data_IF_535433804303
#
_entry.id   IF_535433804303
#
_cell.length_a   1.000
_cell.length_b   1.000
_cell.length_c   1.000
_cell.angle_alpha   90.00
_cell.angle_beta   90.00
_cell.angle_gamma   90.00
#
_symmetry.space_group_name_H-M   'P 1'
#
loop_
_entity.id
_entity.type
_entity.pdbx_description
1 polymer ?
#
# COMPACT_ATOMS: atom_id res chain seq x y z
N UNK A 1 -14.96 3.38 5.11
CA UNK A 1 -14.85 2.22 5.03
C UNK A 1 -16.21 1.61 4.62
N UNK A 2 -15.83 0.09 3.38
CA UNK A 2 -16.61 -0.47 3.71
C UNK A 2 -16.53 -1.54 3.26
N UNK A 3 -17.22 -2.94 4.46
CA UNK A 3 -16.74 -4.28 4.54
C UNK A 3 -17.89 -5.26 3.48
N UNK A 4 -17.07 -6.07 2.89
CA UNK A 4 -17.49 -7.05 1.75
C UNK A 4 -17.31 -8.54 2.61
N UNK A 5 -18.13 -9.25 2.91
CA UNK A 5 -17.95 -10.69 3.98
C UNK A 5 -17.90 -11.55 2.21
N UNK A 6 -16.95 -12.35 2.46
CA UNK A 6 -17.13 -13.66 1.37
C UNK A 6 -18.64 -14.01 1.57
N UNK A 7 -19.16 -13.93 0.09
CA UNK A 7 -20.58 -14.37 -0.40
C UNK A 7 -20.51 -16.11 -0.51
N UNK A 8 -19.44 -16.82 -0.80
CA UNK A 8 -19.51 -17.87 -1.72
C UNK A 8 -19.05 -19.00 -0.43
N UNK A 9 -19.87 -20.20 -0.32
CA UNK A 9 -19.26 -21.23 1.00
C UNK A 9 -17.83 -21.55 1.05
N UNK A 10 -17.76 -21.81 1.95
CA UNK A 10 -16.34 -22.09 2.26
C UNK A 10 -15.77 -23.12 1.27
N UNK A 11 -14.87 -23.67 0.25
CA UNK A 11 -14.35 -23.87 -0.51
C UNK A 11 -13.20 -23.04 -1.55
N UNK A 12 -13.86 -21.70 -2.62
CA UNK A 12 -12.99 -21.05 -3.46
C UNK A 12 -11.65 -20.62 -2.79
N UNK A 13 -11.58 -19.98 -2.03
CA UNK A 13 -10.03 -19.28 -0.86
C UNK A 13 -10.64 -20.29 0.34
N UNK A 14 -10.19 -21.24 0.78
CA UNK A 14 -10.29 -21.91 1.97
C UNK A 14 -9.20 -21.48 3.42
N UNK A 15 -7.98 -20.46 2.71
CA UNK A 15 -7.69 -20.04 3.83
C UNK A 15 -7.84 -19.16 4.85
N UNK A 16 -8.81 -18.34 4.28
CA UNK A 16 -10.13 -17.32 4.95
C UNK A 16 -8.89 -16.03 5.05
N UNK A 17 -8.37 -15.82 3.63
CA UNK A 17 -8.07 -14.32 3.20
C UNK A 17 -8.51 -13.16 3.64
N UNK A 18 -8.15 -12.26 3.96
CA UNK A 18 -8.71 -11.06 4.15
C UNK A 18 -7.87 -10.05 3.20
N UNK A 19 -8.35 -8.87 2.68
CA UNK A 19 -7.86 -7.80 1.98
C UNK A 19 -8.17 -6.06 2.30
N UNK A 20 -7.55 -5.15 2.74
CA UNK A 20 -7.74 -3.95 2.11
C UNK A 20 -7.47 -3.16 1.11
N UNK A 21 -8.20 -2.44 0.36
CA UNK A 21 -8.31 -2.20 -0.96
C UNK A 21 -8.29 -0.69 -0.82
N UNK A 22 -7.90 -0.22 -1.22
CA UNK A 22 -7.45 1.22 -1.93
C UNK A 22 -7.82 1.64 -3.38
N UNK A 23 -9.29 2.42 -3.77
CA UNK A 23 -9.02 3.02 -4.65
C UNK A 23 -8.48 3.97 -5.26
N UNK A 24 -7.92 3.97 -6.93
CA UNK A 24 -7.19 5.22 -7.36
C UNK A 24 -8.28 6.86 -7.61
N UNK A 25 -7.63 7.30 -8.31
CA UNK A 25 -8.46 8.76 -8.61
C UNK A 25 -7.33 9.92 -8.23
N UNK A 26 -6.37 9.59 -8.53
CA UNK A 26 -5.04 10.60 -8.78
C UNK A 26 -4.96 11.35 -7.03
N UNK A 27 -5.03 10.43 -5.84
CA UNK A 27 -5.21 11.56 -4.26
C UNK A 27 -6.53 12.00 -4.69
N UNK A 28 -6.62 12.99 -5.26
CA UNK A 28 -8.07 14.04 -5.04
C UNK A 28 -9.73 13.50 -6.22
N UNK A 29 -9.41 12.39 -6.71
CA UNK A 29 -10.75 11.62 -6.80
C UNK A 29 -11.28 10.24 -6.43
N UNK A 30 -12.31 9.81 -7.05
CA UNK A 30 -12.80 8.37 -6.51
C UNK A 30 -13.33 8.81 -5.20
N UNK A 31 -14.10 7.10 -5.52
CA UNK A 31 -14.75 7.00 -4.42
C UNK A 31 -15.05 5.35 -4.14
N UNK A 32 -16.23 4.72 -2.89
CA UNK A 32 -16.18 3.44 -2.96
C UNK A 32 -17.23 2.92 -3.71
N UNK A 33 -17.96 3.63 -4.62
CA UNK A 33 -19.19 3.03 -5.86
C UNK A 33 -18.27 3.14 -6.96
N UNK A 34 -16.92 3.27 -7.71
CA UNK A 34 -16.86 2.97 -8.78
C UNK A 34 -16.06 1.73 -8.63
N UNK A 35 -16.06 1.09 -10.15
CA UNK A 35 -15.66 0.04 -10.74
C UNK A 35 -14.90 -0.71 -9.79
N UNK A 36 -13.55 -0.17 -9.65
CA UNK A 36 -12.14 -0.25 -9.42
C UNK A 36 -12.67 -0.35 -7.95
N UNK A 37 -13.44 -0.07 -6.72
CA UNK A 37 -13.50 -0.16 -5.56
C UNK A 37 -14.88 -1.02 -5.20
N UNK A 38 -15.57 -0.84 -5.58
CA UNK A 38 -17.16 -1.80 -5.47
C UNK A 38 -17.29 -2.74 -6.25
N UNK A 39 -16.89 -2.55 -7.60
CA UNK A 39 -16.50 -4.06 -8.32
C UNK A 39 -15.77 -4.75 -8.09
N UNK A 40 -14.66 -4.70 -7.63
CA UNK A 40 -13.02 -5.44 -7.19
C UNK A 40 -13.62 -6.17 -6.03
N UNK A 41 -14.00 -5.27 -4.85
CA UNK A 41 -14.69 -5.64 -3.66
C UNK A 41 -15.41 -6.83 -3.42
N UNK A 42 -16.50 -6.55 -4.62
CA UNK A 42 -17.76 -7.76 -4.55
C UNK A 42 -17.55 -8.77 -5.17
N UNK A 43 -16.20 -8.92 -6.45
CA UNK A 43 -15.83 -9.86 -7.00
C UNK A 43 -14.69 -10.72 -6.69
N UNK A 44 -13.94 -9.93 -5.86
CA UNK A 44 -13.41 -11.07 -4.67
C UNK A 44 -14.25 -11.47 -3.19
N UNK A 45 -15.46 -10.73 -3.47
CA UNK A 45 -15.70 -11.14 -1.74
C UNK A 45 -16.69 -12.99 -2.17
N UNK A 46 -17.27 -12.76 -3.51
CA UNK A 46 -17.63 -14.00 -4.14
C UNK A 46 -16.79 -14.45 -4.46
N UNK A 47 -15.53 -14.93 -4.16
CA UNK A 47 -14.57 -15.76 -4.22
C UNK A 47 -13.94 -15.99 -3.21
N UNK A 48 -14.82 -15.52 -2.24
CA UNK A 48 -13.95 -16.03 -0.45
C UNK A 48 -13.55 -15.08 -0.05
N UNK A 49 -13.06 -14.06 -0.66
CA UNK A 49 -12.00 -13.05 0.62
C UNK A 49 -12.73 -12.05 1.69
N UNK A 50 -12.38 -11.89 2.52
CA UNK A 50 -13.29 -10.61 3.42
C UNK A 50 -11.97 -9.27 2.50
N UNK A 51 -13.37 -8.73 2.16
CA UNK A 51 -12.54 -7.52 1.34
C UNK A 51 -12.94 -5.80 2.61
N UNK A 52 -12.11 -4.99 2.99
CA UNK A 52 -12.21 -3.63 3.45
C UNK A 52 -11.69 -2.54 2.23
N UNK A 53 -13.20 -1.91 1.57
CA UNK A 53 -12.72 -1.07 0.90
C UNK A 53 -12.77 0.31 1.74
N UNK A 54 -11.67 1.05 1.21
CA UNK A 54 -10.68 2.08 2.50
C UNK A 54 -11.46 3.48 1.56
N UNK A 55 -12.41 4.32 2.39
CA UNK A 55 -12.69 5.18 1.95
C UNK A 55 -11.58 6.51 2.67
N UNK A 56 -10.68 6.80 2.26
CA UNK A 56 -9.57 7.89 2.45
C UNK A 56 -9.80 9.32 2.27
N UNK A 57 -9.60 9.57 2.71
CA UNK A 57 -8.74 11.42 2.65
C UNK A 57 -8.71 11.56 1.80
N UNK A 58 -9.32 13.27 0.49
CA UNK A 58 -8.96 12.74 -0.50
C UNK A 58 -8.38 14.37 -0.61
N UNK A 59 -7.42 14.54 -1.39
CA UNK A 59 -6.22 15.54 -1.75
C UNK A 59 -7.41 16.70 -2.12
N UNK A 60 -7.08 18.48 -2.06
CA UNK A 60 -7.68 19.23 -3.11
C UNK A 60 -8.22 19.08 -4.22
N UNK A 61 -9.37 19.19 -4.58
CA UNK A 61 -9.21 19.18 -6.58
C UNK A 61 -9.57 20.94 -6.99
N UNK A 62 -8.56 21.42 -7.08
CA UNK A 62 -8.45 22.87 -7.72
C UNK A 62 -9.12 22.81 -8.87
N UNK A 63 -9.61 23.82 -9.21
CA UNK A 63 -10.59 24.66 -10.64
C UNK A 63 -10.36 24.06 -11.73
N UNK A 64 -8.99 24.56 -11.63
CA UNK A 64 -8.02 24.13 -13.24
C UNK A 64 -7.81 22.58 -13.39
N UNK A 65 -7.55 21.69 -11.86
CA UNK A 65 -7.61 20.58 -12.45
C UNK A 65 -9.12 19.42 -12.76
N UNK A 66 -9.67 19.95 -12.43
CA UNK A 66 -11.45 20.01 -11.77
C UNK A 66 -12.00 19.78 -13.15
N UNK A 67 -12.29 21.30 -14.11
CA UNK A 67 -12.30 21.35 -15.46
C UNK A 67 -11.65 20.35 -16.38
N UNK A 68 -10.28 19.91 -16.64
CA UNK A 68 -9.77 19.19 -17.29
C UNK A 68 -10.66 17.90 -17.03
N UNK A 69 -11.35 17.39 -15.67
CA UNK A 69 -11.72 15.73 -15.79
C UNK A 69 -13.49 16.58 -15.81
N UNK A 70 -14.16 17.64 -16.05
CA UNK A 70 -16.03 17.55 -16.15
C UNK A 70 -16.05 17.34 -14.66
N UNK A 71 -15.33 17.77 -13.59
CA UNK A 71 -15.59 17.53 -12.40
C UNK A 71 -15.58 19.39 -11.69
N UNK A 72 -16.41 19.62 -10.75
CA UNK A 72 -16.62 20.36 -9.93
C UNK A 72 -15.20 20.58 -8.54
N UNK A 73 -15.01 21.89 -8.37
CA UNK A 73 -13.78 21.89 -7.44
C UNK A 73 -14.26 21.55 -6.36
N UNK A 74 -13.26 20.67 -5.39
CA UNK A 74 -13.75 20.06 -4.22
C UNK A 74 -12.37 20.56 -3.20
N UNK A 75 -12.69 20.96 -1.79
CA UNK A 75 -11.81 21.29 -0.56
C UNK A 75 -11.59 19.76 -0.50
N UNK A 76 -10.14 19.34 0.24
CA UNK A 76 -9.48 18.48 0.59
C UNK A 76 -8.59 18.85 1.58
N UNK A 77 -7.43 16.99 1.85
CA UNK A 77 -6.84 17.32 2.91
C UNK A 77 -5.59 16.80 1.99
N UNK A 78 -4.30 17.51 2.62
CA UNK A 78 -2.77 17.39 1.90
C UNK A 78 -2.51 15.63 2.71
N UNK A 79 -1.76 15.08 2.22
CA UNK A 79 -0.64 14.42 2.63
C UNK A 79 -0.12 15.20 3.99
N UNK A 80 -0.13 13.71 5.35
CA UNK A 80 -0.09 12.65 5.61
C UNK A 80 -1.73 12.24 6.08
N UNK A 81 -2.71 12.98 5.16
CA UNK A 81 -4.33 12.25 5.68
C UNK A 81 -4.56 11.42 5.14
N UNK A 82 -4.46 10.80 3.82
CA UNK A 82 -5.22 9.50 3.66
C UNK A 82 -4.04 8.68 3.62
N UNK A 83 -2.84 8.96 3.89
CA UNK A 83 -1.87 7.61 4.07
C UNK A 83 -2.13 7.17 5.65
N UNK A 84 -2.74 8.27 6.52
CA UNK A 84 -2.68 8.03 8.09
C UNK A 84 -4.43 6.92 8.19
N UNK A 85 -5.27 7.49 7.13
CA UNK A 85 -6.35 6.17 6.57
C UNK A 85 -5.62 5.14 6.24
N UNK A 86 -5.58 5.27 5.62
CA UNK A 86 -4.69 2.96 4.86
C UNK A 86 -4.29 2.57 6.09
N UNK A 87 -3.46 3.29 7.07
CA UNK A 87 -2.88 2.50 8.08
C UNK A 87 -4.29 2.55 8.91
N UNK A 88 -4.75 3.01 9.41
CA UNK A 88 -5.85 3.02 10.56
C UNK A 88 -6.72 1.65 10.03
N UNK A 89 -7.23 1.64 8.22
CA UNK A 89 -7.61 0.45 7.88
C UNK A 89 -7.38 -0.66 7.90
N UNK A 90 -6.13 -0.58 8.07
CA UNK A 90 -5.21 -2.00 7.88
C UNK A 90 -5.42 -2.40 9.24
N UNK A 91 -4.99 -1.55 10.18
CA UNK A 91 -4.37 -1.86 11.72
C UNK A 91 -6.56 -2.44 12.34
N UNK A 92 -7.48 -1.32 11.90
CA UNK A 92 -8.27 -2.12 12.22
C UNK A 92 -9.27 -3.44 12.14
N UNK A 93 -8.74 -3.82 10.62
CA UNK A 93 -9.21 -4.44 9.17
C UNK A 93 -8.53 -5.94 10.25
N UNK A 94 -7.35 -6.22 10.80
CA UNK A 94 -6.44 -6.97 11.18
C UNK A 94 -6.43 -6.91 12.30
N UNK A 95 -7.46 -6.31 13.30
CA UNK A 95 -8.02 -6.22 14.84
C UNK A 95 -9.11 -6.91 14.97
N UNK A 96 -9.93 -6.27 14.24
CA UNK A 96 -11.59 -6.87 14.64
C UNK A 96 -11.80 -7.85 14.03
N UNK A 97 -10.97 -8.67 13.97
CA UNK A 97 -11.45 -10.14 13.64
C UNK A 97 -12.81 -10.91 12.11
N UNK A 98 -12.32 -10.04 11.54
CA UNK A 98 -13.44 -10.06 10.35
C UNK A 98 -12.86 -11.17 9.35
N UNK A 99 -11.44 -11.43 9.59
CA UNK A 99 -11.42 -12.29 8.52
C UNK A 99 -10.62 -13.80 9.68
N UNK A 100 -10.19 -14.77 9.45
CA UNK A 100 -9.50 -15.59 10.40
C UNK A 100 -8.58 -15.75 9.97
N UNK A 101 -8.21 -15.61 8.23
CA UNK A 101 -6.81 -15.83 7.64
C UNK A 101 -5.88 -14.60 7.61
N UNK A 102 -4.91 -14.47 6.71
CA UNK A 102 -3.94 -13.95 6.82
C UNK A 102 -4.62 -12.81 5.95
N UNK A 103 -4.61 -11.52 6.50
CA UNK A 103 -4.76 -9.85 5.88
C UNK A 103 -3.50 -9.64 4.57
N UNK A 104 -4.05 -9.31 3.69
CA UNK A 104 -3.49 -8.31 2.61
C UNK A 104 -3.64 -6.73 2.66
N UNK A 105 -2.75 -6.51 2.00
CA UNK A 105 -3.04 -4.75 1.68
C UNK A 105 -3.20 -4.49 0.18
N UNK A 106 -3.87 -4.04 -0.54
CA UNK A 106 -3.45 -3.52 -2.03
C UNK A 106 -4.55 -2.46 -2.47
N UNK A 107 -4.29 -1.61 -4.00
CA UNK A 107 -4.89 -0.60 -4.25
C UNK A 107 -4.47 -0.43 -6.04
N UNK A 108 -5.16 0.20 -6.59
CA UNK A 108 -5.23 0.72 -7.67
C UNK A 108 -4.45 2.42 -7.85
N UNK A 109 -3.69 2.32 -8.80
CA UNK A 109 -2.91 3.68 -8.98
C UNK A 109 -3.23 4.62 -7.75
N UNK A 110 -3.27 5.99 -7.81
CA UNK A 110 -2.94 6.65 -6.47
C UNK A 110 -3.44 5.53 -5.07
N UNK A 111 -4.28 5.07 -5.76
CA UNK A 111 -4.95 3.81 -3.77
C UNK A 111 -3.39 3.08 -4.03
N UNK A 112 -2.77 2.46 -5.09
CA UNK A 112 -1.71 1.77 -4.97
C UNK A 112 -0.28 2.28 -4.47
N UNK A 113 -0.09 3.54 -4.58
CA UNK A 113 0.74 4.25 -4.03
C UNK A 113 0.27 4.69 -2.71
N UNK A 114 -1.06 4.46 -1.78
CA UNK A 114 -1.27 4.76 -0.50
C UNK A 114 -0.74 4.08 0.33
N UNK A 115 -1.41 2.76 -0.77
CA UNK A 115 -0.92 1.16 0.25
C UNK A 115 0.49 1.03 0.31
N UNK A 116 1.27 0.87 -0.59
CA UNK A 116 2.66 0.87 -0.39
C UNK A 116 3.10 1.57 0.35
N UNK A 117 3.41 3.03 0.31
CA UNK A 117 3.47 3.83 1.58
C UNK A 117 2.88 3.74 2.89
N UNK A 118 1.95 3.22 3.22
CA UNK A 118 1.33 2.48 4.30
C UNK A 118 1.72 1.52 4.87
N UNK A 119 2.52 0.35 4.04
CA UNK A 119 2.94 -0.76 3.93
C UNK A 119 4.56 -0.44 4.28
N UNK A 120 5.38 0.63 3.93
CA UNK A 120 6.17 0.99 4.38
C UNK A 120 6.88 1.28 5.78
N UNK A 121 5.33 1.69 6.25
CA UNK A 121 4.93 2.48 7.60
C UNK A 121 4.79 1.26 8.88
N UNK A 122 3.73 0.27 8.13
CA UNK A 122 3.03 -0.94 8.95
C UNK A 122 4.12 -1.75 8.94
N UNK A 123 5.33 -1.93 8.27
CA UNK A 123 6.42 -3.06 8.13
C UNK A 123 7.64 -2.14 9.39
N UNK A 124 7.71 -1.11 10.18
CA UNK A 124 7.99 -0.38 11.17
C UNK A 124 7.53 -0.54 12.23
N UNK A 125 6.20 -1.20 12.58
CA UNK A 125 5.88 -1.87 13.39
C UNK A 125 5.58 -3.04 13.83
N UNK A 126 6.06 -3.30 14.66
CA UNK A 126 7.01 -5.29 15.10
C UNK A 126 5.19 -5.75 15.31
N UNK A 127 4.64 -6.53 14.14
CA UNK A 127 3.79 -7.34 14.45
C UNK A 127 2.32 -7.05 13.36
N UNK A 128 2.73 -5.77 12.63
CA UNK A 128 1.32 -5.46 11.57
C UNK A 128 1.85 -5.47 10.11
N UNK A 129 2.50 -6.17 9.96
CA UNK A 129 2.82 -6.79 8.28
C UNK A 129 1.75 -8.08 7.63
N UNK A 130 1.29 -6.86 6.53
CA UNK A 130 0.52 -7.74 5.45
C UNK A 130 1.10 -9.08 5.09
N UNK A 131 0.33 -9.71 4.77
CA UNK A 131 1.19 -10.77 4.13
C UNK A 131 1.28 -10.94 2.95
N UNK A 132 0.81 -9.83 2.16
CA UNK A 132 0.96 -9.70 0.95
C UNK A 132 0.44 -8.11 0.11
N UNK A 133 0.88 -7.46 -0.48
CA UNK A 133 1.05 -6.42 -1.50
C UNK A 133 0.46 -6.72 -2.67
N UNK A 134 -0.99 -5.76 -2.77
CA UNK A 134 -1.36 -5.85 -4.26
C UNK A 134 -1.41 -4.58 -5.07
N UNK A 135 -0.61 -4.55 -6.02
CA UNK A 135 -0.39 -3.06 -6.81
C UNK A 135 -1.04 -3.24 -8.28
N UNK A 136 -2.26 -2.69 -8.31
CA UNK A 136 -2.95 -2.29 -9.74
C UNK A 136 -1.94 -1.24 -10.28
N UNK A 137 -1.75 -1.24 -11.60
CA UNK A 137 -0.95 -0.36 -12.41
C UNK A 137 -0.73 1.12 -11.59
N UNK A 138 -0.05 0.73 -10.67
CA UNK A 138 0.84 1.70 -9.77
C UNK A 138 1.08 3.22 -10.15
N UNK A 139 0.61 4.36 -9.47
CA UNK A 139 1.79 5.91 -9.66
C UNK A 139 2.78 5.44 -8.29
N UNK A 140 4.09 5.41 -8.29
CA UNK A 140 4.78 4.96 -7.23
C UNK A 140 5.93 6.19 -6.98
N UNK A 141 6.32 7.28 -8.37
CA UNK A 141 7.33 7.95 -8.19
C UNK A 141 6.47 9.25 -8.99
N UNK A 142 6.89 10.66 -7.84
CA UNK A 142 6.11 11.27 -8.96
C UNK A 142 7.47 12.08 -10.20
N UNK A 143 8.30 12.09 -9.91
CA UNK A 143 9.30 12.01 -11.69
C UNK A 143 9.53 10.98 -12.15
N UNK A 144 9.14 10.73 -13.25
CA UNK A 144 8.94 9.53 -13.78
C UNK A 144 9.90 9.17 -15.08
N UNK A 145 10.97 8.02 -14.91
CA UNK A 145 11.83 7.45 -16.15
C UNK A 145 10.99 7.60 -17.31
N UNK A 146 11.56 8.22 -18.26
CA UNK A 146 11.37 7.91 -19.97
C UNK A 146 10.66 6.57 -20.13
N UNK A 147 9.86 6.17 -20.43
CA UNK A 147 9.30 5.24 -21.58
C UNK A 147 10.04 4.39 -22.31
N UNK A 148 9.88 3.48 -22.26
CA UNK A 148 11.37 2.32 -23.00
C UNK A 148 10.42 2.80 -24.86
N UNK A 149 11.40 2.47 -25.56
CA UNK A 149 11.01 2.65 -27.05
C UNK A 149 9.72 1.92 -27.59
N UNK A 150 9.28 0.83 -26.83
CA UNK A 150 8.42 -0.24 -27.03
C UNK A 150 7.10 0.28 -26.29
N UNK A 151 7.52 0.77 -25.44
CA UNK A 151 5.81 1.59 -24.70
C UNK A 151 5.86 2.96 -25.50
N UNK A 152 6.59 3.40 -25.74
CA UNK A 152 6.34 5.16 -26.11
C UNK A 152 5.78 4.74 -27.34
N UNK A 153 6.45 4.02 -28.40
CA UNK A 153 5.87 3.66 -29.64
C UNK A 153 4.30 3.20 -29.35
N UNK A 154 3.92 2.50 -28.36
CA UNK A 154 2.42 2.18 -28.43
C UNK A 154 1.37 3.28 -27.66
N UNK A 155 2.01 4.05 -26.66
CA UNK A 155 1.52 5.32 -26.26
C UNK A 155 1.10 5.94 -27.81
N UNK A 156 2.20 6.72 -28.77
CA UNK A 156 2.31 7.14 -29.82
C UNK A 156 1.13 6.66 -30.33
N UNK A 157 0.78 5.42 -30.87
CA UNK A 157 -0.54 4.40 -31.23
C UNK A 157 -1.74 5.04 -31.07
N UNK A 158 -1.71 5.03 -29.15
CA UNK A 158 -2.90 5.18 -29.16
C UNK A 158 -2.75 6.52 -27.99
N UNK A 159 -2.86 7.39 -28.66
CA UNK A 159 -3.36 9.33 -27.80
C UNK A 159 -3.78 9.30 -26.70
N UNK A 160 -5.33 7.99 -26.71
CA UNK A 160 -5.83 8.34 -25.65
C UNK A 160 -5.68 7.65 -23.94
N UNK A 161 -4.50 6.77 -24.04
CA UNK A 161 -3.60 6.48 -23.41
C UNK A 161 -2.65 6.83 -23.27
N UNK A 162 -2.09 8.19 -23.71
CA UNK A 162 -1.25 9.12 -23.33
C UNK A 162 -1.58 10.49 -22.38
N UNK A 163 -1.70 10.10 -21.39
CA UNK A 163 -2.42 11.35 -20.17
C UNK A 163 -1.73 11.43 -19.02
N UNK A 164 -0.76 10.70 -19.04
CA UNK A 164 -0.05 10.35 -17.06
C UNK A 164 1.44 11.25 -17.79
N UNK A 165 1.80 12.11 -18.91
CA UNK A 165 2.93 12.62 -18.83
C UNK A 165 3.91 13.38 -17.73
N UNK A 166 5.24 13.44 -17.74
CA UNK A 166 5.67 13.90 -16.56
C UNK A 166 5.31 15.53 -15.78
N UNK A 167 4.53 16.78 -16.17
CA UNK A 167 3.92 17.56 -15.63
C UNK A 167 3.22 17.11 -14.99
N UNK A 168 2.25 15.91 -15.58
CA UNK A 168 0.50 15.84 -15.09
C UNK A 168 0.77 14.77 -13.79
N UNK A 169 1.86 14.08 -13.88
CA UNK A 169 2.02 13.47 -12.60
C UNK A 169 2.93 14.00 -11.47
N UNK A 170 4.23 15.14 -12.20
CA UNK A 170 4.07 16.28 -11.04
C UNK A 170 3.35 16.80 -10.04
N UNK A 171 2.48 17.59 -10.96
CA UNK A 171 1.04 18.14 -10.03
C UNK A 171 0.35 17.57 -9.82
N UNK A 172 0.04 16.21 -9.81
CA UNK A 172 -1.13 14.74 -9.21
C UNK A 172 -0.13 14.78 -7.79
N UNK A 173 1.37 14.61 -7.51
CA UNK A 173 1.53 14.30 -6.38
C UNK A 173 2.02 15.88 -5.45
N UNK A 174 2.23 17.16 -6.36
CA UNK A 174 2.48 18.71 -5.30
C UNK A 174 1.24 19.14 -5.24
N UNK A 175 -0.16 18.61 -5.82
CA UNK A 175 -1.59 18.77 -4.99
C UNK A 175 -1.26 17.67 -4.15
N UNK A 176 -1.05 16.48 -3.99
CA UNK A 176 -1.08 15.43 -2.78
C UNK A 176 -0.60 15.61 -1.63
N UNK A 177 0.84 16.90 -1.78
CA UNK A 177 1.74 16.84 -0.77
C UNK A 177 1.34 17.78 -0.23
N UNK A 178 0.69 18.88 -1.14
CA UNK A 178 0.03 20.51 -1.03
C UNK A 178 1.79 21.37 -0.64
N UNK A 179 2.50 20.99 -1.80
CA UNK A 179 4.08 21.47 -1.59
C UNK A 179 4.83 20.35 -2.96
N UNK A 180 5.73 21.42 -3.37
CA UNK A 180 7.41 20.26 -3.74
C UNK A 180 7.50 19.08 -3.72
N UNK A 181 7.69 18.38 -4.68
CA UNK A 181 8.09 16.82 -4.26
C UNK A 181 9.51 16.69 -3.68
N UNK A 182 10.26 17.70 -3.76
CA UNK A 182 11.52 17.43 -3.24
C UNK A 182 12.01 17.26 -2.11
N UNK A 183 11.36 17.97 -0.59
CA UNK A 183 11.35 17.14 0.75
C UNK A 183 10.24 16.28 1.07
N UNK A 184 9.48 15.64 0.25
CA UNK A 184 8.31 14.42 0.23
C UNK A 184 8.77 13.62 1.07
N UNK A 185 8.54 13.12 2.14
CA UNK A 185 8.69 11.73 2.86
C UNK A 185 8.50 10.35 2.05
N UNK A 186 9.17 9.79 2.44
CA UNK A 186 9.37 8.25 1.32
C UNK A 186 8.07 7.50 1.38
N UNK A 187 7.34 7.77 2.97
CA UNK A 187 5.93 6.90 2.33
C UNK A 187 4.84 7.91 1.43
N UNK A 188 5.52 8.66 1.11
CA UNK A 188 4.51 9.70 0.03
C UNK A 188 4.69 9.28 -1.77
N UNK A 189 6.10 8.92 -1.43
CA UNK A 189 6.66 8.73 -2.84
C UNK A 189 7.56 7.54 -2.88
N UNK A 190 6.63 6.32 -2.42
CA UNK A 190 7.30 5.38 -2.26
C UNK A 190 8.15 4.56 -3.66
N UNK A 191 8.14 4.73 -4.64
CA UNK A 191 9.07 4.33 -5.49
C UNK A 191 10.45 5.17 -5.62
N UNK A 192 10.67 5.85 -4.47
CA UNK A 192 11.98 6.17 -4.21
C UNK A 192 12.42 5.18 -2.74
N UNK A 193 11.99 4.26 -3.03
CA UNK A 193 12.78 3.61 -1.80
C UNK A 193 13.95 2.48 -2.21
N UNK A 194 15.04 2.55 -1.42
CA UNK A 194 16.07 1.81 -1.62
C UNK A 194 16.15 0.49 -1.39
N UNK A 195 16.79 -0.37 -1.54
CA UNK A 195 16.90 -1.83 -1.34
C UNK A 195 17.13 -2.00 0.09
N UNK A 196 17.68 -1.40 0.79
CA UNK A 196 18.27 -1.36 2.26
C UNK A 196 16.34 -1.02 3.20
N UNK A 197 15.82 0.17 2.49
CA UNK A 197 14.49 0.48 2.88
C UNK A 197 13.46 -0.79 2.81
N UNK A 198 13.34 -1.29 1.27
CA UNK A 198 12.16 -2.38 0.97
C UNK A 198 12.73 -3.84 1.92
N UNK A 199 14.18 -3.65 2.43
CA UNK A 199 14.49 -5.19 3.29
C UNK A 199 13.56 -6.35 3.42
N UNK A 200 12.56 -5.58 4.52
CA UNK A 200 11.39 -6.00 5.03
C UNK A 200 10.16 -6.04 4.29
N UNK A 201 9.83 -5.69 3.11
CA UNK A 201 8.66 -5.25 2.15
C UNK A 201 7.83 -6.62 2.40
N UNK A 202 6.80 -6.93 2.59
CA UNK A 202 6.13 -8.32 2.04
C UNK A 202 6.13 -8.28 0.66
N UNK A 203 5.82 -9.59 0.56
CA UNK A 203 5.22 -10.14 -1.02
C UNK A 203 4.61 -9.53 -1.84
N UNK A 204 5.15 -9.32 -2.63
CA UNK A 204 4.01 -8.52 -3.66
C UNK A 204 3.60 -8.73 -5.34
N UNK A 205 2.14 -8.45 -5.31
CA UNK A 205 1.85 -8.86 -7.01
C UNK A 205 1.79 -7.86 -7.43
N UNK A 206 2.03 -7.05 -8.27
CA UNK A 206 1.96 -5.94 -9.22
C UNK A 206 1.26 -6.18 -10.92
N UNK A 207 -0.13 -5.88 -11.40
CA UNK A 207 -0.61 -5.87 -12.33
C UNK A 207 -0.41 -4.33 -13.53
N UNK A 208 0.51 -4.15 -14.03
CA UNK A 208 0.45 -3.12 -14.96
C UNK A 208 -0.68 -3.43 -16.19
N UNK A 209 -1.01 -2.17 -16.65
CA UNK A 209 -1.80 -2.06 -18.06
C UNK A 209 0.09 -2.33 -19.03
N UNK A 210 -0.40 -2.62 -20.25
CA UNK A 210 0.67 -2.76 -21.67
C UNK A 210 0.88 -1.44 -21.84
N UNK A 211 -0.52 -0.65 -22.62
CA UNK A 211 -0.50 0.88 -22.70
C UNK A 211 -0.60 1.77 -21.74
N UNK A 212 -0.05 2.03 -21.12
CA UNK A 212 -0.23 2.83 -19.23
C UNK A 212 1.45 3.32 -18.80
N UNK A 213 1.34 4.80 -19.56
CA UNK A 213 2.55 5.57 -18.68
C UNK A 213 3.15 5.44 -17.50
N UNK A 214 2.47 5.31 -16.63
CA UNK A 214 2.72 4.64 -14.94
C UNK A 214 3.02 3.59 -14.65
N UNK A 215 3.17 2.52 -15.98
CA UNK A 215 3.82 1.06 -15.75
C UNK A 215 5.81 1.70 -15.42
N UNK A 216 6.36 2.62 -15.83
CA UNK A 216 7.43 2.75 -15.68
C UNK A 216 8.07 3.10 -14.08
N UNK A 217 7.37 3.83 -13.39
CA UNK A 217 7.37 3.64 -12.21
C UNK A 217 7.24 2.79 -11.34
N UNK A 218 5.85 1.81 -11.86
CA UNK A 218 6.02 0.46 -11.30
C UNK A 218 7.04 -0.46 -11.40
N UNK A 219 7.54 -0.58 -12.44
CA UNK A 219 8.85 -1.83 -13.01
C UNK A 219 10.03 -1.14 -12.38
N UNK A 220 10.20 0.45 -11.91
CA UNK A 220 10.96 1.01 -11.09
C UNK A 220 10.91 0.13 -10.14
N UNK A 221 10.04 0.33 -9.22
CA UNK A 221 9.85 0.31 -8.15
C UNK A 221 9.94 -1.57 -7.82
N UNK A 222 9.59 -2.31 -8.96
CA UNK A 222 9.60 -3.74 -8.63
C UNK A 222 11.02 -4.44 -8.77
N UNK A 223 12.13 -3.09 -9.48
CA UNK A 223 13.44 -3.88 -9.76
C UNK A 223 13.75 -3.47 -8.26
N UNK A 224 13.63 -2.59 -7.60
CA UNK A 224 14.07 -2.24 -6.39
C UNK A 224 14.25 -3.25 -5.36
N UNK A 225 12.95 -4.03 -5.36
CA UNK A 225 12.11 -5.23 -4.26
C UNK A 225 12.77 -6.14 -4.89
N UNK A 226 12.96 -6.65 -6.02
CA UNK A 226 14.10 -7.81 -6.89
C UNK A 226 15.48 -7.64 -6.10
N UNK A 227 16.09 -6.47 -6.31
CA UNK A 227 17.61 -5.65 -5.83
C UNK A 227 17.64 -6.32 -4.39
N UNK A 228 16.53 -6.04 -3.22
CA UNK A 228 16.09 -6.32 -2.20
C UNK A 228 16.12 -8.14 -1.87
N UNK A 229 16.08 -8.43 -2.79
CA UNK A 229 15.75 -9.80 -2.48
C UNK A 229 14.38 -10.33 -2.09
N UNK A 230 13.10 -9.28 -2.55
CA UNK A 230 11.84 -9.85 -2.16
C UNK A 230 11.01 -10.57 -2.98
N UNK A 231 10.41 -11.11 -2.97
CA UNK A 231 9.47 -11.58 -3.62
C UNK A 231 8.58 -10.73 -4.20
N UNK A 232 8.63 -10.60 -5.40
CA UNK A 232 7.70 -10.04 -6.37
C UNK A 232 7.14 -10.40 -7.69
N UNK A 233 5.90 -10.87 -8.11
CA UNK A 233 5.55 -10.88 -9.53
C UNK A 233 4.85 -9.71 -9.74
N UNK A 234 5.79 -9.56 -11.03
CA UNK A 234 5.02 -8.39 -11.88
C UNK A 234 3.90 -9.09 -13.32
N UNK A 235 2.79 -8.67 -13.65
CA UNK A 235 2.11 -9.00 -14.77
C UNK A 235 1.93 -7.85 -15.70
N UNK A 236 1.39 -8.03 -16.70
CA UNK A 236 1.11 -6.76 -17.60
C UNK A 236 0.15 -7.36 -18.53
N UNK A 237 -1.20 -6.48 -18.25
CA UNK A 237 -2.42 -7.32 -18.95
C UNK A 237 -2.71 -6.60 -20.04
N UNK A 238 -1.89 -7.78 -21.30
CA UNK A 238 -2.53 -7.39 -22.77
C UNK A 238 -3.69 -5.95 -23.19
N UNK A 239 -3.07 -5.30 -23.82
CA UNK A 239 -3.83 -4.27 -24.67
C UNK A 239 -4.63 -3.54 -23.90
N UNK A 240 -4.58 -3.48 -23.05
CA UNK A 240 -4.83 -2.16 -21.42
C UNK A 240 -4.21 -1.03 -21.28
N UNK A 241 -4.91 -0.21 -21.04
CA UNK A 241 -5.01 1.22 -20.68
C UNK A 241 -4.98 1.63 -19.24
N UNK A 242 -4.06 2.66 -18.46
CA UNK A 242 -4.45 2.62 -17.45
C UNK A 242 -6.05 2.65 -16.70
N UNK A 243 -6.31 2.14 -15.45
CA UNK A 243 -7.25 1.96 -15.03
C UNK A 243 -8.44 1.24 -15.26
N UNK A 244 -8.10 0.31 -15.72
CA UNK A 244 -8.53 -0.95 -16.62
C UNK A 244 -9.32 -1.96 -15.48
N UNK A 245 -9.38 -1.57 -14.57
CA UNK A 245 -10.77 -1.88 -13.23
C UNK A 245 -11.77 -1.47 -12.84
N UNK A 246 -11.62 -0.60 -13.52
CA UNK A 246 -12.72 0.94 -13.65
C UNK A 246 -13.70 0.18 -15.11
N UNK A 247 -13.33 -0.70 -15.49
CA UNK A 247 -13.38 -1.20 -16.80
C UNK A 247 -14.25 -3.00 -17.10
N UNK A 248 -15.67 -2.85 -16.08
CA UNK A 248 -15.54 -4.24 -15.81
C UNK A 248 -16.35 -5.67 -16.92
N UNK A 249 -16.56 -4.68 -17.84
CA UNK A 249 -17.02 -5.57 -19.40
C UNK A 249 -15.76 -5.85 -19.95
N UNK A 250 -14.52 -5.63 -19.53
CA UNK A 250 -13.20 -5.83 -20.17
C UNK A 250 -12.68 -7.06 -19.62
N UNK A 251 -12.43 -8.01 -20.49
CA UNK A 251 -11.80 -9.57 -20.13
C UNK A 251 -10.58 -9.17 -19.02
N UNK A 252 -9.53 -8.15 -19.39
CA UNK A 252 -8.71 -7.85 -18.21
C UNK A 252 -9.16 -7.57 -17.14
N UNK A 253 -10.49 -7.08 -16.84
CA UNK A 253 -11.05 -7.10 -15.57
C UNK A 253 -10.93 -8.49 -14.59
N UNK A 254 -11.82 -9.09 -15.61
CA UNK A 254 -11.90 -10.28 -14.68
C UNK A 254 -10.66 -11.16 -14.50
N UNK A 255 -9.73 -11.00 -15.75
CA UNK A 255 -8.28 -11.92 -15.61
C UNK A 255 -7.81 -11.44 -14.58
N UNK A 256 -7.52 -10.04 -14.16
CA UNK A 256 -6.42 -9.19 -13.21
C UNK A 256 -7.04 -10.14 -11.84
N UNK A 257 -8.91 -9.82 -11.95
CA UNK A 257 -9.24 -10.24 -10.45
C UNK A 257 -8.32 -12.06 -9.74
N UNK A 258 -8.79 -13.13 -11.20
CA UNK A 258 -8.57 -13.60 -11.03
C UNK A 258 -6.95 -14.70 -10.51
N UNK A 259 -6.07 -13.84 -11.02
CA UNK A 259 -4.68 -13.27 -10.75
C UNK A 259 -4.85 -13.00 -9.00
N UNK A 260 -5.36 -12.24 -8.99
CA UNK A 260 -5.38 -11.29 -7.17
C UNK A 260 -5.68 -12.65 -6.64
N UNK A 261 -6.90 -13.29 -7.04
CA UNK A 261 -7.99 -14.28 -5.56
C UNK A 261 -6.88 -15.21 -5.95
N UNK A 262 -5.96 -15.63 -7.12
CA UNK A 262 -4.99 -17.12 -6.64
C UNK A 262 -3.88 -16.81 -5.71
N UNK A 263 -3.36 -15.56 -5.95
CA UNK A 263 -2.22 -14.91 -4.75
C UNK A 263 -2.53 -15.05 -3.37
N UNK A 264 -4.09 -14.83 -3.42
CA UNK A 264 -4.23 -14.59 -1.86
C UNK A 264 -4.82 -16.05 -1.36
N UNK A 265 -5.19 -17.26 -2.29
CA UNK A 265 -5.64 -18.02 -1.84
C UNK A 265 -4.57 -18.86 -1.60
N UNK A 266 -2.98 -18.78 -2.24
CA UNK A 266 -1.85 -19.51 -2.04
C UNK A 266 -1.28 -18.54 -0.37
N UNK A 267 -1.49 -17.94 -0.04
CA UNK A 267 -1.16 -17.04 1.53
C UNK A 267 -1.08 -18.69 2.47
N UNK A 268 -0.09 -19.17 3.31
CA UNK A 268 -0.11 -19.54 4.37
C UNK A 268 -1.32 -19.11 5.37
N UNK A 269 -1.94 -19.85 6.07
CA UNK A 269 -3.24 -19.26 7.26
C UNK A 269 -2.48 -18.61 8.02
N UNK A 270 -0.92 -18.86 8.39
CA UNK A 270 -0.37 -18.23 9.81
C UNK A 270 0.32 -17.22 9.26
N UNK A 271 0.52 -16.72 8.32
CA UNK A 271 1.84 -15.70 7.19
C UNK A 271 1.22 -14.18 8.11
N UNK A 272 0.12 -13.74 8.70
CA UNK A 272 0.26 -12.94 9.75
C UNK A 272 0.02 -12.97 11.20
N UNK A 273 1.03 -13.43 11.60
CA UNK A 273 1.19 -14.37 13.45
C UNK A 273 0.82 -12.56 14.10
N UNK A 274 -0.67 -13.14 14.83
CA UNK A 274 -1.24 -12.07 15.74
C UNK A 274 -0.06 -11.94 17.02
N UNK A 275 0.81 -11.20 17.06
CA UNK A 275 1.47 -10.70 17.74
C UNK A 275 1.09 -11.27 19.56
N UNK A 276 2.04 -12.68 19.81
CA UNK A 276 1.99 -13.03 20.86
C UNK A 276 2.64 -11.73 21.90
N UNK A 277 2.08 -11.34 22.69
CA UNK A 277 2.72 -10.37 23.19
C UNK A 277 4.39 -10.75 23.87
N UNK A 278 5.40 -10.05 23.59
CA UNK A 278 6.48 -10.66 24.52
C UNK A 278 6.53 -10.77 25.95
N UNK A 279 6.09 -11.86 26.35
CA UNK A 279 6.04 -11.71 27.92
C UNK A 279 7.22 -10.85 28.26
N UNK A 280 7.14 -9.60 29.51
CA UNK A 280 8.06 -8.45 29.56
C UNK A 280 9.25 -9.59 30.14
N UNK A 281 10.24 -9.96 29.67
CA UNK A 281 11.66 -10.27 30.14
C UNK A 281 11.87 -10.20 31.91
N UNK A 282 11.28 -11.09 32.54
CA UNK A 282 11.68 -10.90 34.13
C UNK A 282 13.17 -10.78 33.84
N UNK A 283 12.77 -9.45 35.18
CA UNK A 283 14.47 -8.95 35.28
C UNK A 283 14.49 -9.72 36.60
N UNK A 284 15.47 -10.58 36.27
CA UNK A 284 16.18 -11.30 37.33
C UNK A 284 16.57 -10.77 38.77
N UNK A 285 15.43 -10.61 39.55
CA UNK A 285 15.84 -9.30 41.06
C UNK A 285 16.92 -10.01 41.78
N UNK A 286 18.04 -10.25 41.31
CA UNK A 286 18.69 -11.40 42.18
C UNK A 286 20.28 -10.71 42.21
N UNK A 287 20.12 -9.30 42.54
CA UNK A 287 21.56 -8.55 43.31
C UNK A 287 21.37 -8.95 44.50
N UNK A 288 22.55 -10.01 44.56
CA UNK A 288 23.19 -10.33 45.97
C UNK A 288 23.92 -9.45 46.58
N UNK A 289 22.52 -9.14 47.96
CA UNK A 289 23.30 -8.33 48.70
C UNK A 289 24.23 -9.28 49.76
N UNK A 290 25.40 -9.12 49.13
CA UNK A 290 26.24 -9.46 50.19
C UNK A 290 27.08 -8.38 51.11
N UNK A 291 26.30 -8.16 52.53
CA UNK A 291 26.80 -7.82 53.98
C UNK A 291 28.61 -7.96 53.99
N UNK A 292 29.20 -6.43 53.66
CA UNK A 292 30.32 -6.47 54.45
C UNK A 292 30.29 -5.10 55.52
N UNK A 293 30.05 -5.61 56.86
CA UNK A 293 30.14 -4.78 57.45
C UNK A 293 32.36 -4.83 57.93
N UNK A 294 32.89 -3.66 58.26
CA UNK A 294 33.52 -3.46 59.31
C UNK A 294 34.51 -1.88 59.17
N UNK A 295 34.16 -1.33 60.25
CA UNK A 295 35.02 -0.33 61.11
C UNK A 295 36.40 0.51 60.82
N UNK A 296 35.89 1.68 61.08
CA UNK A 296 36.83 2.08 61.77
C UNK A 296 37.25 3.58 61.50
N UNK A 297 36.49 4.62 62.53
CA UNK A 297 37.14 5.73 63.03
C UNK A 297 38.59 6.02 63.12
N UNK A 298 39.09 6.73 62.76
CA UNK A 298 39.27 8.17 63.80
C UNK A 298 39.34 9.27 63.63
N UNK A 299 38.70 10.16 64.62
CA UNK A 299 39.18 11.32 65.11
C UNK A 299 40.23 12.19 65.04
N UNK A 300 39.55 13.72 64.75
CA UNK A 300 40.47 14.91 65.43
C UNK A 300 41.91 15.41 64.35
N UNK A 301 41.78 16.70 64.08
CA UNK A 301 42.65 17.72 63.99
C UNK A 301 42.35 18.85 63.65
N UNK A 302 41.93 19.94 64.42
CA UNK A 302 42.39 20.99 64.70
C UNK A 302 42.75 21.85 63.67
N UNK A 303 42.25 22.99 63.08
CA UNK A 303 43.05 24.41 62.47
C UNK A 303 44.28 24.84 63.15
N UNK A 304 44.88 25.89 62.46
CA UNK A 304 44.07 27.21 62.28
C UNK A 304 43.95 27.51 60.93
#
# INVERSE_FOLDING_TARGET
MRVYPPTTPPGMIANGAGLVWAHGGGFAGGDLDMPEADGVARALAARGVTVVSADYSLAPLPQALADRFGHAAKDGVHYPAASDDIVAAFRWAFESELSPGPWAIGGASAGANLVTGATLRLVADVGLNPALVVLAYPTLLAVQPEPDADLRAALDADPEADTFGPDAVLGMYENYLGGPVDAAPLPAVPGLATAEDLAHFPPTLMINGEVDELRVSGEHFARTLADAGRDIVVLTEPGTRHGHLNRPEEAAFAASLERIAARLAALPPDSNPRHTPVAPESVDSRADVSTRASTTLPTEGSLP
#
